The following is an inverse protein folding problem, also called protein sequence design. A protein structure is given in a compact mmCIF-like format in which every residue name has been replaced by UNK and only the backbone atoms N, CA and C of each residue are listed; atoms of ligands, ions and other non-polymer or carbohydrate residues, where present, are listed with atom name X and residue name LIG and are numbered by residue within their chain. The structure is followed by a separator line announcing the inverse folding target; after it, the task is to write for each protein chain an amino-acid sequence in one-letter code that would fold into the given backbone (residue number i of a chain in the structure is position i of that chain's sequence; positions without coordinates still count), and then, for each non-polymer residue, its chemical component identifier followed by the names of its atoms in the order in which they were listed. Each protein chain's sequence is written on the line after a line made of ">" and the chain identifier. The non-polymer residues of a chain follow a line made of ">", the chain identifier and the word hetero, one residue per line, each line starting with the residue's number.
data_IF_406587370803
#
_entry.id   IF_406587370803
#
_cell.length_a   1.000
_cell.length_b   1.000
_cell.length_c   1.000
_cell.angle_alpha   90.00
_cell.angle_beta   90.00
_cell.angle_gamma   90.00
#
_symmetry.space_group_name_H-M   'P 1'
#
loop_
_entity.id
_entity.type
_entity.pdbx_description
1 polymer ?
#
# COMPACT_ATOMS: atom_id res chain seq x y z
N UNK A 1 21.38 -3.04 -15.52
CA UNK A 1 21.23 -2.97 -16.97
C UNK A 1 19.77 -3.17 -16.94
N UNK A 2 18.80 -3.14 -18.00
CA UNK A 2 17.94 -4.28 -18.02
C UNK A 2 17.84 -5.24 -19.06
N UNK A 3 17.11 -6.29 -18.71
CA UNK A 3 17.28 -7.63 -19.59
C UNK A 3 16.24 -8.10 -19.90
N UNK A 4 15.86 -7.98 -21.39
CA UNK A 4 14.73 -8.92 -21.73
C UNK A 4 13.92 -10.63 -21.91
N UNK A 5 13.35 -10.19 -21.20
CA UNK A 5 12.89 -11.54 -20.79
C UNK A 5 11.24 -12.00 -21.77
N UNK A 6 10.69 -13.02 -22.14
CA UNK A 6 10.23 -13.67 -23.58
C UNK A 6 9.66 -14.70 -23.19
N UNK A 7 8.00 -15.07 -22.63
CA UNK A 7 7.54 -16.31 -21.97
C UNK A 7 6.24 -16.23 -22.71
N UNK A 8 5.78 -17.71 -23.24
CA UNK A 8 4.28 -17.75 -23.37
C UNK A 8 3.46 -17.91 -22.57
N UNK A 9 2.35 -17.47 -22.44
CA UNK A 9 1.07 -17.63 -21.81
C UNK A 9 -0.39 -17.90 -22.70
N UNK A 10 -0.95 -18.49 -21.75
CA UNK A 10 -2.60 -18.82 -22.52
C UNK A 10 -3.45 -17.44 -22.75
N UNK A 11 -3.72 -17.84 -23.61
CA UNK A 11 -4.81 -16.79 -24.26
C UNK A 11 -5.67 -15.59 -22.98
N UNK A 12 -5.97 -16.42 -21.97
CA UNK A 12 -7.05 -16.30 -21.17
C UNK A 12 -6.33 -15.46 -20.18
N UNK A 13 -4.95 -15.90 -19.87
CA UNK A 13 -3.93 -15.38 -18.74
C UNK A 13 -3.43 -13.50 -19.25
N UNK A 14 -3.40 -14.09 -20.97
CA UNK A 14 -3.04 -12.59 -21.68
C UNK A 14 -3.88 -11.46 -21.64
N UNK A 15 -5.16 -11.73 -22.07
CA UNK A 15 -6.38 -11.29 -21.77
C UNK A 15 -6.71 -10.54 -20.47
N UNK A 16 -6.80 -11.19 -19.26
CA UNK A 16 -6.80 -10.50 -18.19
C UNK A 16 -5.44 -9.63 -17.26
N UNK A 17 -4.20 -10.04 -18.21
CA UNK A 17 -3.32 -8.86 -18.02
C UNK A 17 -3.28 -7.52 -18.53
N UNK A 18 -3.63 -7.64 -20.30
CA UNK A 18 -4.34 -6.45 -21.13
C UNK A 18 -5.00 -5.35 -20.51
N UNK A 19 -6.25 -6.23 -19.59
CA UNK A 19 -7.16 -5.74 -19.41
C UNK A 19 -6.74 -4.84 -18.03
N UNK A 20 -5.92 -5.69 -16.88
CA UNK A 20 -5.17 -4.96 -15.99
C UNK A 20 -4.52 -3.92 -16.41
N UNK A 21 -3.69 -3.94 -17.45
CA UNK A 21 -2.99 -2.89 -17.75
C UNK A 21 -3.74 -1.70 -18.11
N UNK A 22 -4.85 -1.54 -19.08
CA UNK A 22 -5.34 -0.71 -19.56
C UNK A 22 -6.29 -0.13 -18.32
N UNK A 23 -6.95 -0.64 -17.22
CA UNK A 23 -7.32 -0.24 -15.76
C UNK A 23 -6.77 0.89 -14.90
N UNK A 24 -5.34 0.37 -14.70
CA UNK A 24 -3.97 0.83 -14.42
C UNK A 24 -3.89 1.87 -14.91
N UNK A 25 -3.94 1.95 -16.53
CA UNK A 25 -3.19 3.19 -16.96
C UNK A 25 -1.33 2.88 -17.25
N UNK A 26 -1.11 1.80 -17.53
CA UNK A 26 -0.03 1.35 -17.78
C UNK A 26 0.48 0.74 -18.94
N UNK A 27 1.59 0.13 -19.48
CA UNK A 27 1.64 -0.94 -20.44
C UNK A 27 1.69 -2.10 -20.17
N UNK A 28 1.65 -3.06 -20.91
CA UNK A 28 1.82 -4.34 -20.42
C UNK A 28 2.96 -4.88 -20.47
N UNK A 29 4.34 -4.48 -20.76
CA UNK A 29 5.63 -4.50 -20.20
C UNK A 29 5.63 -4.28 -18.73
N UNK A 30 5.10 -2.98 -18.07
CA UNK A 30 5.48 -2.62 -17.30
C UNK A 30 4.13 -2.96 -16.34
N UNK A 31 2.91 -3.57 -16.29
CA UNK A 31 1.92 -4.62 -15.52
C UNK A 31 2.76 -5.63 -15.36
N UNK A 32 3.81 -6.36 -16.67
CA UNK A 32 4.59 -8.13 -16.41
C UNK A 32 5.36 -7.38 -15.41
N UNK A 33 6.19 -6.39 -15.54
CA UNK A 33 7.33 -6.16 -14.74
C UNK A 33 7.05 -5.90 -13.21
N UNK A 34 6.12 -5.54 -12.92
CA UNK A 34 5.66 -5.45 -11.22
C UNK A 34 4.63 -6.75 -10.75
N UNK A 35 4.26 -7.62 -12.05
CA UNK A 35 3.62 -8.93 -11.31
C UNK A 35 5.12 -9.72 -11.24
N UNK A 36 6.18 -10.01 -11.89
CA UNK A 36 7.14 -10.50 -11.42
C UNK A 36 7.92 -10.09 -10.41
N UNK A 37 7.97 -8.63 -10.36
CA UNK A 37 8.99 -7.99 -9.15
C UNK A 37 8.24 -8.34 -7.81
N UNK A 38 6.90 -8.35 -7.72
CA UNK A 38 6.31 -8.71 -6.69
C UNK A 38 5.70 -10.02 -6.02
N UNK A 39 5.87 -11.28 -6.87
CA UNK A 39 6.04 -12.66 -7.11
C UNK A 39 7.10 -12.94 -6.58
N UNK A 40 8.84 -12.67 -6.94
CA UNK A 40 9.83 -13.21 -6.74
C UNK A 40 10.05 -12.21 -5.46
N UNK A 41 9.30 -11.74 -4.92
CA UNK A 41 9.37 -10.84 -3.32
C UNK A 41 8.97 -11.72 -2.66
N UNK A 42 8.20 -12.43 -2.67
CA UNK A 42 6.54 -13.23 -1.64
C UNK A 42 7.37 -14.40 -1.16
N UNK A 43 7.94 -14.80 0.20
CA UNK A 43 7.97 -16.12 0.49
C UNK A 43 7.60 -17.04 -0.53
N UNK A 44 8.76 -18.24 -0.51
CA UNK A 44 7.92 -19.69 -1.47
C UNK A 44 6.89 -20.74 -1.06
N UNK A 45 6.51 -20.40 0.13
CA UNK A 45 5.25 -21.09 1.03
C UNK A 45 4.22 -20.09 0.19
N UNK A 46 4.20 -18.76 0.20
CA UNK A 46 3.23 -17.81 0.15
C UNK A 46 2.84 -18.65 -1.64
N UNK A 47 3.95 -18.26 -2.84
CA UNK A 47 4.13 -17.97 -4.13
C UNK A 47 3.12 -19.63 -4.09
N UNK A 48 3.60 -20.93 -2.98
CA UNK A 48 3.50 -21.99 -3.57
C UNK A 48 1.99 -22.25 -3.25
N UNK A 49 1.05 -21.74 -2.12
CA UNK A 49 -0.43 -21.55 -2.12
C UNK A 49 -1.35 -20.65 -3.08
N UNK A 50 -0.59 -19.96 -3.17
CA UNK A 50 -1.35 -18.82 -4.05
C UNK A 50 -1.02 -19.78 -5.81
N UNK A 51 -0.24 -20.51 -5.88
CA UNK A 51 0.00 -21.48 -7.23
C UNK A 51 -1.01 -22.93 -7.09
N UNK A 52 -1.34 -22.98 -5.87
CA UNK A 52 -2.37 -23.95 -5.66
C UNK A 52 -3.43 -23.64 -5.37
N UNK A 53 -4.02 -22.61 -5.16
CA UNK A 53 -5.72 -21.80 -5.19
C UNK A 53 -5.84 -21.34 -6.57
N UNK A 54 -4.76 -20.96 -8.08
CA UNK A 54 -5.17 -20.76 -9.00
C UNK A 54 -5.36 -21.71 -9.29
N UNK A 55 -5.20 -23.25 -9.38
CA UNK A 55 -4.85 -24.73 -9.97
C UNK A 55 -5.93 -24.88 -9.66
N UNK A 56 -6.69 -25.08 -8.64
CA UNK A 56 -7.61 -25.32 -7.79
C UNK A 56 -9.31 -24.31 -8.36
N UNK A 57 -8.71 -23.30 -9.07
CA UNK A 57 -10.10 -22.29 -9.52
C UNK A 57 -10.51 -21.73 -8.27
N UNK A 58 -10.38 -21.60 -6.94
CA UNK A 58 -10.41 -21.19 -5.94
C UNK A 58 -10.64 -20.15 -5.73
N UNK A 59 -11.10 -19.02 -6.37
CA UNK A 59 -10.92 -17.68 -6.40
C UNK A 59 -11.57 -17.04 -5.28
N UNK A 60 -12.74 -17.66 -4.68
CA UNK A 60 -13.26 -17.53 -3.10
C UNK A 60 -11.84 -16.94 -2.24
N UNK A 61 -11.42 -18.26 -1.72
CA UNK A 61 -9.97 -17.72 -1.43
C UNK A 61 -8.87 -17.14 -1.41
N UNK A 62 -8.75 -16.86 -2.66
CA UNK A 62 -7.88 -15.66 -3.21
C UNK A 62 -8.54 -14.17 -3.28
N UNK A 63 -9.63 -14.02 -3.27
CA UNK A 63 -10.73 -12.93 -2.96
C UNK A 63 -10.28 -12.43 -1.41
N UNK A 64 -10.67 -13.40 -0.50
CA UNK A 64 -10.63 -13.58 1.09
C UNK A 64 -9.05 -12.81 1.36
N UNK A 65 -8.46 -13.38 0.76
CA UNK A 65 -7.03 -13.08 0.95
C UNK A 65 -6.20 -12.08 0.77
N UNK A 66 -7.09 -11.54 -0.54
CA UNK A 66 -6.59 -10.28 -0.90
C UNK A 66 -7.28 -9.00 -0.29
N UNK A 67 -8.49 -9.28 0.38
CA UNK A 67 -9.00 -8.47 1.34
C UNK A 67 -8.77 -8.67 2.79
N UNK A 68 -7.66 -9.79 3.58
CA UNK A 68 -7.26 -9.50 4.63
C UNK A 68 -5.97 -8.83 4.27
N UNK A 69 -5.19 -9.33 2.62
CA UNK A 69 -3.55 -8.54 2.74
C UNK A 69 -4.16 -6.66 2.38
N UNK A 70 -5.38 -6.18 1.85
CA UNK A 70 -5.41 -5.19 2.01
C UNK A 70 -5.58 -4.27 3.28
N UNK A 71 -6.19 -5.30 4.21
CA UNK A 71 -6.15 -4.67 5.66
C UNK A 71 -4.72 -4.83 6.27
N UNK A 72 -4.11 -5.80 6.16
CA UNK A 72 -2.87 -5.47 6.18
C UNK A 72 -2.19 -4.76 6.29
N UNK A 73 -2.32 -4.42 5.16
CA UNK A 73 -1.24 -3.24 4.26
C UNK A 73 -1.67 -1.50 4.65
N UNK A 74 -2.37 -1.63 5.15
CA UNK A 74 -3.48 -0.19 5.75
C UNK A 74 -2.99 0.06 6.57
N UNK A 75 -2.74 -1.49 7.80
CA UNK A 75 -2.03 -1.26 8.70
C UNK A 75 -0.83 -0.60 8.94
N UNK A 76 -0.01 -0.82 7.86
CA UNK A 76 1.44 -0.93 8.27
C UNK A 76 1.17 0.85 7.59
N UNK A 77 0.60 1.14 6.29
CA UNK A 77 0.60 2.40 6.20
C UNK A 77 0.32 3.19 6.87
N UNK A 78 -0.68 2.99 8.10
CA UNK A 78 -0.71 4.13 9.06
C UNK A 78 0.51 4.15 9.96
N UNK A 79 0.56 3.32 9.94
CA UNK A 79 1.95 3.05 11.40
C UNK A 79 2.98 3.50 10.95
N UNK A 80 2.91 3.80 9.75
CA UNK A 80 4.11 4.85 9.10
C UNK A 80 4.00 5.71 8.93
N UNK A 81 2.92 6.08 8.28
CA UNK A 81 2.81 7.20 8.12
C UNK A 81 2.75 8.13 9.68
N UNK A 82 2.06 7.74 11.10
CA UNK A 82 2.37 7.89 11.99
C UNK A 82 3.74 8.21 12.48
N UNK A 83 4.69 7.00 12.51
CA UNK A 83 6.00 7.39 12.51
C UNK A 83 6.77 8.36 12.09
N UNK A 84 6.05 8.40 10.77
CA UNK A 84 6.36 9.71 9.82
C UNK A 84 6.45 11.31 10.23
N UNK A 85 5.26 11.10 10.72
CA UNK A 85 4.69 12.33 11.28
C UNK A 85 5.43 12.82 12.82
N UNK A 86 5.44 11.64 13.41
CA UNK A 86 6.65 12.03 15.27
C UNK A 86 7.50 12.11 14.57
N UNK A 87 8.57 11.71 13.67
CA UNK A 87 9.63 12.35 13.17
C UNK A 87 9.90 13.35 12.54
N UNK A 88 8.51 14.17 12.01
CA UNK A 88 8.81 15.36 11.59
C UNK A 88 8.82 16.69 12.50
N UNK A 89 8.49 15.94 13.86
CA UNK A 89 8.87 16.68 15.29
C UNK A 89 7.98 18.35 15.29
N UNK A 90 6.69 18.37 14.28
CA UNK A 90 5.55 19.55 14.19
C UNK A 90 4.61 18.83 15.47
N UNK A 91 4.51 18.05 15.97
CA UNK A 91 3.91 18.07 17.37
C UNK A 91 5.45 17.17 18.31
N UNK A 92 5.50 18.11 19.61
CA UNK A 92 6.59 18.02 20.32
C UNK A 92 7.23 16.70 21.00
N UNK A 93 8.45 16.52 20.67
CA UNK A 93 8.97 15.37 20.64
C UNK A 93 9.14 14.38 22.53
N UNK A 94 9.32 13.37 22.11
CA UNK A 94 8.84 12.80 23.63
C UNK A 94 9.51 12.93 25.11
N UNK A 95 10.45 14.24 24.83
CA UNK A 95 11.33 15.09 25.74
C UNK A 95 10.25 16.79 26.37
N UNK A 96 9.35 16.86 25.18
CA UNK A 96 8.84 17.80 25.13
C UNK A 96 7.38 17.67 26.03
N UNK A 97 7.30 17.76 26.94
CA UNK A 97 6.39 17.46 28.23
C UNK A 97 5.38 18.85 27.98
N UNK A 98 4.99 19.14 26.79
CA UNK A 98 3.55 19.70 26.60
C UNK A 98 2.41 19.02 26.85
N UNK A 99 1.91 19.85 28.09
CA UNK A 99 0.72 18.84 29.22
C UNK A 99 0.08 19.09 27.99
N UNK A 100 -1.52 18.03 27.93
CA UNK A 100 -2.72 18.32 26.91
C UNK A 100 -3.07 19.31 27.34
N UNK A 101 -2.73 20.23 28.11
CA UNK A 101 -2.91 21.77 28.28
C UNK A 101 -2.77 22.90 27.66
N UNK A 102 -1.23 22.56 27.13
CA UNK A 102 -0.38 23.28 26.56
C UNK A 102 -1.32 23.02 25.26
N UNK A 103 -0.97 22.22 23.85
CA UNK A 103 -1.87 21.79 23.67
C UNK A 103 -3.53 22.39 22.94
N UNK A 104 -3.87 22.02 24.15
CA UNK A 104 -5.57 23.05 24.07
C UNK A 104 -5.53 24.34 24.06
N UNK A 105 -4.46 24.67 25.10
CA UNK A 105 -4.16 26.38 24.67
C UNK A 105 -3.44 26.95 23.84
N UNK A 106 -2.75 26.06 22.78
CA UNK A 106 -2.47 26.66 21.45
C UNK A 106 -3.02 26.69 21.06
N UNK A 107 -4.21 25.93 20.49
CA UNK A 107 -5.45 25.58 19.57
C UNK A 107 -6.56 26.40 19.87
N UNK A 108 -6.44 27.16 20.99
CA UNK A 108 -7.99 28.24 21.29
C UNK A 108 -7.12 29.52 21.11
N UNK A 109 -5.87 29.45 20.93
CA UNK A 109 -4.61 30.92 20.83
C UNK A 109 -4.73 30.94 19.21
N UNK A 110 -4.72 29.75 18.16
CA UNK A 110 -4.78 29.96 16.71
C UNK A 110 -6.35 30.15 16.48
N UNK A 111 -7.68 29.50 17.04
CA UNK A 111 -8.75 30.08 16.90
C UNK A 111 -9.04 32.06 17.05
N UNK A 112 -8.45 32.48 18.03
CA UNK A 112 -8.63 33.90 18.88
C UNK A 112 -7.84 34.37 17.71
N UNK A 113 -6.96 34.50 17.12
CA UNK A 113 -6.00 34.78 16.47
C UNK A 113 -6.36 34.98 14.69
N UNK A 114 -7.67 33.63 14.68
CA UNK A 114 -8.07 33.71 13.11
C UNK A 114 -9.41 34.15 13.16
N UNK A 115 -10.23 34.57 14.55
CA UNK A 115 -11.38 35.37 14.57
C UNK A 115 -10.89 36.83 14.75
N UNK A 116 -9.79 37.40 15.50
CA UNK A 116 -9.19 38.94 15.44
C UNK A 116 -8.83 39.63 13.85
N UNK A 117 -9.01 38.45 12.63
CA UNK A 117 -8.44 38.64 11.30
C UNK A 117 -9.58 39.11 10.44
N UNK A 118 -10.90 39.72 11.13
CA UNK A 118 -12.14 40.27 10.56
C UNK A 118 -12.01 41.99 10.66
#
# INVERSE_FOLDING_TARGET
>A
MSSTLSANVDGRTATKLKMVASMENRSVSNAVSSAITVFVGLPKGVRDFLLELNAQDDQDTIIRLGREMMAAAARVRLEKATTDLASEHRFGGPEDASSEIDMLEEATALTRAATHRK
#
